data_IF_666824945373
#
_entry.id   IF_666824945373
#
_cell.length_a   1.000
_cell.length_b   1.000
_cell.length_c   1.000
_cell.angle_alpha   90.00
_cell.angle_beta   90.00
_cell.angle_gamma   90.00
#
_symmetry.space_group_name_H-M   'P 1'
#
loop_
_entity.id
_entity.type
_entity.pdbx_description
1 polymer ?
#
# COMPACT_ATOMS: atom_id res chain seq x y z
N UNK A 1 -2.09 -2.14 -8.22
CA UNK A 1 -1.35 -2.63 -9.20
C UNK A 1 -0.13 -2.76 -9.58
N UNK A 2 0.50 -1.55 -9.97
CA UNK A 2 2.26 -1.20 -10.26
C UNK A 2 3.12 -1.77 -8.95
N UNK A 3 2.70 -1.55 -7.35
CA UNK A 3 3.64 -2.45 -6.78
C UNK A 3 3.49 -3.64 -6.98
N UNK A 4 2.41 -4.44 -6.99
CA UNK A 4 2.39 -5.49 -7.19
C UNK A 4 3.18 -6.34 -8.48
N UNK A 5 3.29 -5.71 -9.76
CA UNK A 5 4.14 -5.53 -10.15
C UNK A 5 5.47 -5.16 -10.19
N UNK A 6 5.84 -4.28 -9.55
CA UNK A 6 7.21 -4.19 -9.12
C UNK A 6 8.03 -4.95 -8.13
N UNK A 7 7.17 -6.15 -7.05
CA UNK A 7 7.49 -6.97 -6.18
C UNK A 7 7.75 -7.96 -7.42
N UNK A 8 7.64 -8.42 -8.59
CA UNK A 8 7.91 -9.51 -9.13
C UNK A 8 9.56 -9.48 -9.35
N UNK A 9 10.12 -7.83 -9.17
CA UNK A 9 11.74 -7.68 -9.55
C UNK A 9 12.07 -7.77 -8.08
N UNK A 10 11.44 -6.64 -7.17
CA UNK A 10 11.92 -6.23 -6.01
C UNK A 10 11.25 -7.05 -5.01
N UNK A 11 11.84 -8.25 -4.43
CA UNK A 11 11.44 -8.93 -3.64
C UNK A 11 11.80 -8.03 -1.87
N UNK A 12 12.59 -7.30 -1.84
CA UNK A 12 12.07 -6.40 -0.67
C UNK A 12 11.53 -5.22 -0.79
N UNK A 13 10.58 -4.58 0.06
CA UNK A 13 9.59 -3.72 -0.01
C UNK A 13 8.67 -3.37 1.38
N UNK A 14 8.58 -2.15 1.52
CA UNK A 14 8.12 -1.94 2.51
C UNK A 14 7.38 -0.34 2.40
N UNK A 15 5.79 -0.86 2.95
CA UNK A 15 4.47 0.41 2.92
C UNK A 15 4.91 1.33 3.79
N UNK A 16 4.75 2.63 3.39
CA UNK A 16 4.72 4.27 4.20
C UNK A 16 3.24 4.43 4.01
N UNK A 17 2.46 4.23 4.99
CA UNK A 17 0.87 5.11 5.08
C UNK A 17 1.03 6.58 5.78
N UNK A 18 0.31 7.45 5.50
CA UNK A 18 0.06 8.52 6.36
C UNK A 18 -0.95 9.22 6.32
N UNK A 19 -1.83 9.59 7.08
CA UNK A 19 -3.10 10.34 7.06
C UNK A 19 -3.09 11.39 8.57
N UNK A 20 -4.45 11.70 8.02
CA UNK A 20 -5.03 12.72 9.58
C UNK A 20 -4.78 12.15 10.55
N UNK A 21 -4.47 12.99 11.44
CA UNK A 21 -4.28 12.70 12.87
C UNK A 21 -6.12 11.77 13.78
N UNK A 22 -6.77 12.37 13.14
CA UNK A 22 -8.14 11.27 13.47
C UNK A 22 -8.18 10.58 12.56
N UNK A 23 -8.05 9.91 11.90
CA UNK A 23 -8.11 8.71 11.48
C UNK A 23 -7.97 7.17 12.95
N UNK A 24 -8.62 6.46 13.06
CA UNK A 24 -8.73 5.42 13.86
C UNK A 24 -8.36 4.44 13.86
N UNK A 25 -8.23 4.05 12.79
CA UNK A 25 -7.47 2.46 12.22
C UNK A 25 -6.49 2.70 11.58
N UNK A 26 -5.11 1.95 11.71
CA UNK A 26 -4.03 1.81 11.42
C UNK A 26 -3.44 0.00 11.98
N UNK A 27 -2.70 -0.06 10.09
CA UNK A 27 -2.53 0.17 9.54
C UNK A 27 -3.92 1.06 8.57
N UNK A 28 -4.04 1.43 7.42
CA UNK A 28 -5.16 1.88 6.49
C UNK A 28 -4.99 0.51 6.22
N UNK A 29 -6.42 -0.07 5.58
CA UNK A 29 -6.99 -1.01 4.91
C UNK A 29 -6.54 -0.78 3.15
N UNK A 30 -6.11 0.14 2.80
CA UNK A 30 -5.41 0.35 1.12
C UNK A 30 -3.64 -0.01 1.71
N UNK A 31 -2.85 -0.14 2.91
CA UNK A 31 -1.74 -0.33 3.13
C UNK A 31 -1.66 -1.89 3.17
N UNK A 32 -2.91 -2.57 4.16
CA UNK A 32 -2.91 -3.95 3.81
C UNK A 32 -3.41 -4.15 3.01
N UNK A 33 -3.95 -4.63 2.09
CA UNK A 33 -3.96 -4.98 0.52
C UNK A 33 -2.89 -4.53 -0.43
N UNK A 34 -2.69 -3.64 0.25
CA UNK A 34 -1.12 -3.51 -0.92
C UNK A 34 0.04 -4.31 -0.45
N UNK A 35 0.11 -4.82 0.81
CA UNK A 35 1.12 -5.59 1.21
C UNK A 35 0.56 -6.84 0.82
N UNK A 36 -0.70 -7.18 1.18
CA UNK A 36 -1.16 -8.30 0.32
C UNK A 36 -0.81 -8.78 -0.79
N UNK A 37 -1.09 -7.87 -1.76
CA UNK A 37 -0.76 -7.94 -3.64
C UNK A 37 0.71 -7.84 -3.25
N UNK A 38 1.48 -7.57 -2.57
CA UNK A 38 3.36 -7.09 -2.90
C UNK A 38 3.78 -8.78 -2.67
N UNK A 39 3.05 -9.59 -1.37
CA UNK A 39 3.34 -11.04 -0.40
C UNK A 39 2.86 -11.99 -1.51
N UNK A 40 1.72 -11.36 -2.38
CA UNK A 40 1.23 -13.17 -2.98
C UNK A 40 1.65 -12.57 -4.71
N UNK A 41 2.71 -11.24 -5.40
CA UNK A 41 3.28 -11.25 -6.01
C UNK A 41 5.10 -11.40 -6.46
N UNK A 42 5.67 -11.35 -4.80
CA UNK A 42 7.05 -11.39 -5.08
C UNK A 42 7.72 -12.34 -5.13
N UNK A 43 8.54 -12.56 -5.84
CA UNK A 43 9.22 -13.59 -6.56
C UNK A 43 9.73 -14.86 -5.50
N UNK A 44 10.27 -13.86 -4.42
CA UNK A 44 10.80 -14.60 -3.40
C UNK A 44 10.61 -13.88 -1.88
N UNK A 45 10.31 -14.66 -0.76
CA UNK A 45 10.66 -13.96 0.11
C UNK A 45 11.71 -13.87 0.56
N UNK A 46 11.75 -12.41 1.12
CA UNK A 46 13.86 -11.87 1.98
C UNK A 46 13.56 -12.78 3.27
N UNK A 47 15.20 -13.19 3.43
CA UNK A 47 15.41 -13.58 4.03
C UNK A 47 15.17 -12.91 5.51
N UNK A 48 15.09 -13.29 6.69
CA UNK A 48 14.62 -12.82 7.90
C UNK A 48 16.32 -13.09 8.44
N UNK A 49 16.75 -11.49 8.94
CA UNK A 49 18.12 -11.17 9.75
C UNK A 49 17.40 -11.43 10.55
N UNK A 50 18.56 -11.70 12.02
CA UNK A 50 18.35 -11.75 13.29
C UNK A 50 18.04 -10.39 13.67
N UNK A 51 17.29 -8.99 13.87
CA UNK A 51 16.61 -8.10 14.06
C UNK A 51 16.70 -7.50 15.92
N UNK A 52 17.02 -6.75 16.19
CA UNK A 52 16.57 -6.09 17.74
C UNK A 52 16.22 -5.12 17.96
N UNK A 53 14.99 -4.96 18.50
CA UNK A 53 13.83 -3.60 18.23
C UNK A 53 14.79 -3.25 19.89
N UNK A 54 15.55 -1.90 19.96
CA UNK A 54 15.57 -1.17 20.93
C UNK A 54 14.40 -0.57 21.64
N UNK A 55 13.42 -0.26 20.83
CA UNK A 55 12.15 0.48 21.24
C UNK A 55 10.84 -0.47 20.43
N UNK A 56 9.79 -0.87 21.34
CA UNK A 56 9.31 -1.55 20.79
C UNK A 56 8.36 -1.04 19.50
N UNK A 57 8.25 -1.74 18.58
CA UNK A 57 7.59 -1.61 17.39
C UNK A 57 8.44 -0.67 16.25
N UNK A 58 9.53 -0.69 16.75
CA UNK A 58 10.57 0.59 15.34
C UNK A 58 10.84 -0.03 13.94
N UNK A 59 10.16 -1.23 14.21
CA UNK A 59 10.31 -1.94 13.02
C UNK A 59 8.65 -2.05 11.79
N UNK A 60 7.99 -1.27 12.78
CA UNK A 60 6.54 -1.01 12.11
C UNK A 60 5.86 -2.62 12.26
N UNK A 61 4.70 -2.22 11.63
CA UNK A 61 3.55 -3.72 11.46
C UNK A 61 4.31 -4.60 10.86
N UNK A 62 3.80 -5.69 10.50
CA UNK A 62 4.20 -7.05 9.81
C UNK A 62 2.89 -7.45 9.13
N UNK A 63 2.72 -7.22 7.68
CA UNK A 63 1.72 -8.55 7.26
C UNK A 63 2.49 -8.94 5.98
N UNK A 64 2.32 -10.21 6.27
CA UNK A 64 3.10 -11.00 5.32
C UNK A 64 4.27 -11.25 4.79
N UNK A 65 4.98 -10.76 5.78
CA UNK A 65 6.59 -10.43 5.54
C UNK A 65 6.78 -9.16 4.76
N UNK A 66 5.92 -8.45 4.65
CA UNK A 66 5.82 -7.33 4.25
C UNK A 66 5.44 -6.01 5.64
N UNK A 67 6.83 -4.89 5.89
CA UNK A 67 6.68 -3.65 6.81
C UNK A 67 5.95 -2.71 6.46
N UNK A 68 4.84 -2.74 7.33
CA UNK A 68 3.87 -1.20 7.46
C UNK A 68 4.14 -0.07 8.23
N UNK A 69 4.12 0.93 8.23
CA UNK A 69 4.43 2.27 8.92
C UNK A 69 3.25 3.11 8.61
N UNK A 70 2.79 3.28 9.98
CA UNK A 70 1.39 4.10 9.78
C UNK A 70 1.64 5.92 10.23
N UNK A 71 1.80 6.82 9.46
CA UNK A 71 2.13 7.99 10.30
C UNK A 71 0.93 8.63 10.76
N UNK A 72 0.03 9.41 11.84
CA UNK A 72 -0.73 10.19 12.06
C UNK A 72 -0.47 11.40 12.30
N UNK A 73 -0.46 12.64 11.27
CA UNK A 73 -0.60 14.12 11.92
C UNK A 73 -1.40 15.01 11.25
N UNK A 74 -1.88 16.34 12.17
CA UNK A 74 -2.55 17.27 11.50
C UNK A 74 -1.97 17.94 9.83
N UNK A 75 -2.39 17.66 8.91
CA UNK A 75 -2.15 18.68 7.68
C UNK A 75 -2.41 17.64 6.81
N UNK A 76 -2.24 16.34 7.13
CA UNK A 76 -2.44 15.15 5.96
C UNK A 76 -3.49 14.87 5.69
N UNK A 77 -3.81 14.32 4.43
CA UNK A 77 -5.21 13.27 4.10
C UNK A 77 -5.10 12.29 3.74
N UNK A 78 -4.79 11.90 3.01
CA UNK A 78 -4.48 10.03 2.60
C UNK A 78 -3.04 10.20 1.68
N UNK A 79 -1.93 9.43 1.97
CA UNK A 79 -0.79 9.16 1.26
C UNK A 79 -0.36 8.25 1.38
N UNK A 80 0.70 6.98 0.61
CA UNK A 80 0.94 6.22 0.70
C UNK A 80 2.36 5.97 -0.11
N UNK A 81 3.49 5.45 -0.11
CA UNK A 81 4.39 5.23 -0.52
C UNK A 81 4.87 3.91 0.17
N UNK A 82 5.04 3.10 -1.51
CA UNK A 82 5.73 1.62 -1.05
C UNK A 82 7.41 1.65 -1.89
N UNK A 83 8.32 1.09 -0.52
CA UNK A 83 9.43 1.58 -1.15
C UNK A 83 10.15 0.66 -1.42
N UNK A 84 11.11 -0.02 -2.44
CA UNK A 84 11.32 -1.13 -3.25
C UNK A 84 12.73 -1.08 -2.86
N UNK A 85 13.29 -2.28 -2.33
CA UNK A 85 15.06 -2.36 -1.90
C UNK A 85 15.59 -3.21 -3.27
N UNK A 86 16.91 -2.95 -3.75
CA UNK A 86 17.61 -4.16 -4.45
C UNK A 86 19.04 -3.47 -4.17
N UNK A 87 20.07 -4.13 -5.18
CA UNK A 87 21.21 -4.31 -5.14
C UNK A 87 21.69 -2.12 -5.57
N UNK A 88 21.87 -1.80 -5.06
CA UNK A 88 22.21 -0.76 -5.19
C UNK A 88 21.42 0.92 -6.41
N UNK A 89 20.39 0.12 -5.62
CA UNK A 89 18.97 0.89 -6.25
C UNK A 89 17.94 0.70 -5.45
N UNK A 90 17.03 2.20 -5.09
CA UNK A 90 15.54 1.57 -4.80
C UNK A 90 14.60 2.57 -5.65
N UNK A 91 13.29 2.06 -5.64
CA UNK A 91 12.37 2.40 -6.23
C UNK A 91 11.43 2.75 -5.72
N UNK A 92 10.82 4.00 -5.77
CA UNK A 92 9.47 4.27 -5.12
C UNK A 92 7.79 4.40 -5.42
N UNK A 93 7.09 4.03 -5.18
CA UNK A 93 6.41 3.89 -5.50
C UNK A 93 4.87 5.13 -5.17
N UNK A 94 4.60 6.13 -5.29
CA UNK A 94 4.12 7.29 -3.92
C UNK A 94 2.55 7.69 -4.88
N UNK A 95 1.74 7.95 -4.20
CA UNK A 95 0.26 8.21 -3.99
C UNK A 95 -0.09 9.01 -3.19
N UNK A 96 -0.31 10.45 -3.32
CA UNK A 96 -0.58 11.57 -2.03
C UNK A 96 -1.94 12.03 -3.11
N UNK A 97 -3.13 12.06 -1.97
CA UNK A 97 -4.62 12.64 -2.26
C UNK A 97 -4.69 13.88 -1.28
N UNK A 98 -4.41 14.96 -2.41
CA UNK A 98 -4.04 15.83 -1.51
C UNK A 98 -5.48 17.04 -1.02
N UNK A 99 -6.42 16.30 -1.67
CA UNK A 99 -7.95 16.25 -1.28
C UNK A 99 -8.67 15.26 -1.82
N UNK A 100 -10.04 15.12 -0.76
CA UNK A 100 -10.78 14.20 -0.94
C UNK A 100 -11.96 14.00 -2.61
N UNK A 101 -11.57 15.14 -3.44
CA UNK A 101 -11.90 15.20 -4.79
C UNK A 101 -11.16 14.07 -5.46
N UNK A 102 -9.93 13.68 -5.68
CA UNK A 102 -9.21 12.80 -5.96
C UNK A 102 -10.17 11.10 -5.72
N UNK A 103 -10.59 10.71 -5.05
CA UNK A 103 -11.47 9.52 -4.96
C UNK A 103 -12.71 10.06 -6.16
N UNK A 104 -13.27 10.93 -6.17
CA UNK A 104 -14.28 11.07 -7.27
C UNK A 104 -13.82 10.59 -8.73
N UNK A 105 -13.20 10.81 -9.37
CA UNK A 105 -12.56 10.29 -10.79
C UNK A 105 -13.24 8.53 -10.71
N UNK A 106 -12.68 8.02 -9.53
CA UNK A 106 -13.27 6.45 -9.36
C UNK A 106 -14.08 6.04 -9.13
N UNK A 107 -15.24 6.62 -8.15
CA UNK A 107 -16.80 6.90 -7.92
C UNK A 107 -17.39 6.82 -9.36
N UNK A 108 -17.37 7.74 -10.27
CA UNK A 108 -17.53 8.52 -11.32
C UNK A 108 -17.62 7.09 -12.05
N UNK A 109 -16.30 6.49 -12.58
CA UNK A 109 -16.16 5.33 -13.55
C UNK A 109 -16.45 3.93 -12.84
N UNK A 110 -16.94 3.70 -11.63
CA UNK A 110 -17.64 2.98 -10.82
C UNK A 110 -19.24 2.85 -11.39
N UNK A 111 -19.59 3.59 -10.86
CA UNK A 111 -21.15 4.18 -11.06
C UNK A 111 -21.28 3.88 -13.06
N UNK A 112 -20.30 4.36 -13.76
CA UNK A 112 -20.76 4.19 -15.04
C UNK A 112 -20.51 2.57 -15.29
N UNK A 113 -19.46 2.55 -14.99
CA UNK A 113 -19.08 1.02 -15.52
C UNK A 113 -20.22 -0.40 -15.10
N UNK A 114 -20.70 -0.11 -14.19
CA UNK A 114 -21.65 -1.01 -13.62
C UNK A 114 -22.62 -1.39 -13.93
N UNK A 115 -23.72 -0.15 -14.61
CA UNK A 115 -24.37 -0.43 -15.75
C UNK A 115 -24.44 -1.48 -16.39
N UNK A 116 -23.32 -1.62 -17.18
CA UNK A 116 -22.86 -3.21 -18.05
C UNK A 116 -22.38 -4.38 -17.41
N UNK A 117 -22.20 -4.13 -15.84
CA UNK A 117 -21.95 -5.84 -15.53
C UNK A 117 -23.04 -6.61 -14.91
N UNK A 118 -22.85 -7.80 -15.36
CA UNK A 118 -23.71 -9.10 -14.89
C UNK A 118 -23.24 -9.48 -13.41
N UNK A 119 -22.18 -9.17 -13.34
CA UNK A 119 -21.78 -9.94 -12.01
C UNK A 119 -20.68 -8.89 -11.17
N UNK A 120 -20.30 -9.67 -9.86
CA UNK A 120 -19.58 -8.77 -8.80
C UNK A 120 -18.00 -8.69 -9.25
N UNK A 121 -18.16 -7.51 -9.30
CA UNK A 121 -16.39 -6.93 -9.12
C UNK A 121 -15.58 -6.33 -7.77
N UNK A 122 -14.80 -7.17 -7.54
CA UNK A 122 -14.22 -6.56 -6.37
C UNK A 122 -12.64 -6.00 -6.71
N UNK A 123 -12.21 -5.10 -6.50
CA UNK A 123 -11.47 -4.04 -6.71
C UNK A 123 -11.31 -2.39 -8.40
N UNK A 124 -10.95 -1.59 -8.20
CA UNK A 124 -11.61 -0.76 -9.38
C UNK A 124 -10.36 -1.13 -10.49
N UNK A 125 -9.35 -2.11 -10.23
CA UNK A 125 -8.25 -2.18 -11.20
C UNK A 125 -8.72 -3.32 -11.75
N UNK A 126 -9.67 -3.53 -11.63
CA UNK A 126 -10.57 -4.77 -12.90
C UNK A 126 -11.25 -3.99 -13.94
N UNK A 127 -11.44 -2.56 -13.31
CA UNK A 127 -12.46 -1.85 -14.47
C UNK A 127 -11.69 -0.66 -14.96
N UNK A 128 -10.55 -0.41 -14.43
CA UNK A 128 -9.61 0.76 -15.21
C UNK A 128 -8.74 -0.42 -16.82
#
# INVERSE_FOLDING_TARGET
KYSQDAAKYFPHAEVIEMHHDGKVDAPSGTAIKTANLIAVARSSVPQKIAEKEIIPGARGANAEDVRIHSVRLPGLVAHQQVLFGGQSQTLTIRHDSIHRDSFMPGVCLACKKVMDLNELVYGLEHLL
#
